data_IF_825645679390
#
_entry.id   IF_825645679390
#
_cell.length_a   1.000
_cell.length_b   1.000
_cell.length_c   1.000
_cell.angle_alpha   90.00
_cell.angle_beta   90.00
_cell.angle_gamma   90.00
#
_symmetry.space_group_name_H-M   'P 1'
#
loop_
_entity.id
_entity.type
_entity.pdbx_description
1 polymer ?
#
# COMPACT_ATOMS: atom_id res chain seq x y z
N UNK A 1 -12.03 -1.83 16.38
CA UNK A 1 -10.24 -2.02 16.33
C UNK A 1 -9.67 -0.82 16.75
N UNK A 2 -8.64 -0.98 17.24
CA UNK A 2 -7.79 -0.15 17.70
C UNK A 2 -6.24 0.28 16.77
N UNK A 3 -6.50 0.58 16.04
CA UNK A 3 -4.70 1.18 15.36
C UNK A 3 -3.67 2.32 15.74
N UNK A 4 -2.35 1.99 15.86
CA UNK A 4 -1.26 2.58 16.11
C UNK A 4 -0.35 2.61 15.00
N UNK A 5 -0.51 3.45 14.15
CA UNK A 5 0.58 4.22 13.03
C UNK A 5 1.63 4.45 13.74
N UNK A 6 2.50 3.96 12.73
CA UNK A 6 4.27 4.96 12.86
C UNK A 6 4.63 4.62 11.36
N UNK A 7 5.72 5.46 11.45
CA UNK A 7 6.58 5.84 10.21
C UNK A 7 8.13 5.84 10.42
N UNK A 8 8.46 5.59 10.25
CA UNK A 8 10.16 5.73 9.75
C UNK A 8 10.81 6.38 8.57
N UNK A 9 11.07 7.46 8.63
CA UNK A 9 11.61 8.27 7.06
C UNK A 9 12.96 7.77 6.88
N UNK A 10 13.32 6.85 7.68
CA UNK A 10 14.68 6.38 7.24
C UNK A 10 15.06 5.30 6.30
N UNK A 11 14.02 4.43 6.57
CA UNK A 11 14.05 3.18 6.39
C UNK A 11 12.69 2.73 5.20
N UNK A 12 12.28 4.40 5.24
CA UNK A 12 10.31 4.59 4.90
C UNK A 12 9.62 3.33 4.70
N UNK A 13 9.66 2.81 6.08
CA UNK A 13 9.38 1.54 6.78
C UNK A 13 7.57 2.56 7.63
N UNK A 14 6.40 2.14 7.25
CA UNK A 14 5.60 2.13 7.74
C UNK A 14 4.89 0.98 8.38
N UNK A 15 4.58 1.38 9.87
CA UNK A 15 3.82 0.04 10.71
C UNK A 15 2.87 0.38 11.10
N UNK A 16 1.89 -0.92 11.18
CA UNK A 16 0.30 -0.66 11.92
C UNK A 16 0.40 -1.60 12.95
N UNK A 17 0.23 -1.43 13.95
CA UNK A 17 -0.05 -2.26 14.87
C UNK A 17 -1.54 -2.27 15.47
N UNK A 18 -2.31 -3.50 14.97
CA UNK A 18 -3.39 -2.83 15.41
C UNK A 18 -4.01 -4.80 16.21
N UNK A 19 -4.70 -3.79 16.99
CA UNK A 19 -5.62 -4.81 17.86
C UNK A 19 -7.16 -4.78 17.48
N UNK A 20 -7.61 -6.00 17.41
CA UNK A 20 -9.16 -6.04 16.67
C UNK A 20 -9.73 -6.97 17.85
N UNK A 21 -10.80 -6.92 18.02
CA UNK A 21 -11.92 -7.75 18.54
C UNK A 21 -12.99 -8.36 17.73
N UNK A 22 -12.74 -9.54 17.76
CA UNK A 22 -14.20 -10.34 16.58
C UNK A 22 -15.27 -11.15 17.51
N UNK A 23 -16.42 -10.56 17.17
CA UNK A 23 -17.75 -11.61 18.50
C UNK A 23 -17.33 -13.06 17.03
N UNK A 24 -17.54 -14.06 17.64
CA UNK A 24 -17.46 -15.18 17.49
C UNK A 24 -18.15 -16.43 18.65
N UNK A 25 -19.20 -16.95 18.15
CA UNK A 25 -19.95 -17.68 19.12
C UNK A 25 -20.37 -17.29 20.32
N UNK A 26 -21.00 -16.21 20.28
CA UNK A 26 -21.33 -15.27 21.88
C UNK A 26 -19.45 -14.90 22.22
N UNK A 27 -19.09 -14.99 22.15
CA UNK A 27 -17.57 -14.66 22.82
C UNK A 27 -16.76 -13.46 22.49
N UNK A 28 -16.24 -12.67 22.51
CA UNK A 28 -15.19 -11.97 21.98
C UNK A 28 -14.13 -12.20 21.53
N UNK A 29 -13.39 -12.28 20.34
CA UNK A 29 -11.81 -13.07 20.35
C UNK A 29 -11.23 -11.70 20.09
N UNK A 30 -9.99 -11.78 20.86
CA UNK A 30 -9.16 -10.75 20.53
C UNK A 30 -7.62 -11.11 19.54
N UNK A 31 -7.42 -10.42 18.55
CA UNK A 31 -6.25 -10.47 18.23
C UNK A 31 -5.51 -9.34 17.75
N UNK A 32 -4.23 -9.50 17.81
CA UNK A 32 -3.33 -8.30 17.42
C UNK A 32 -2.61 -9.01 16.43
N UNK A 33 -2.11 -8.20 15.86
CA UNK A 33 -1.18 -7.78 14.23
C UNK A 33 -0.61 -6.62 14.03
N UNK A 34 0.63 -7.05 14.07
CA UNK A 34 1.28 -6.19 13.45
C UNK A 34 1.93 -6.19 11.49
N UNK A 35 1.38 -4.96 11.06
CA UNK A 35 1.50 -4.50 9.21
C UNK A 35 2.84 -3.97 9.26
N UNK A 36 3.80 -4.43 8.47
CA UNK A 36 5.02 -3.28 7.56
C UNK A 36 4.97 -3.07 6.34
N UNK A 37 4.69 -2.32 5.89
CA UNK A 37 4.94 -1.41 4.38
C UNK A 37 5.66 -0.97 4.54
N UNK A 38 6.61 -0.84 3.09
CA UNK A 38 7.51 -0.25 2.69
C UNK A 38 6.78 1.00 1.48
N UNK A 39 6.90 2.19 1.68
CA UNK A 39 6.25 3.25 1.02
C UNK A 39 7.69 3.63 0.20
N UNK A 40 7.41 2.90 -1.37
CA UNK A 40 8.07 3.51 -2.38
C UNK A 40 7.77 4.93 -2.96
N UNK A 41 8.25 5.45 -3.57
CA UNK A 41 7.75 6.67 -4.49
C UNK A 41 7.93 6.15 -5.97
N UNK A 42 7.10 7.08 -6.64
CA UNK A 42 6.39 6.74 -8.23
C UNK A 42 7.49 6.16 -8.95
N UNK A 43 8.67 6.65 -8.68
CA UNK A 43 10.07 7.07 -9.16
C UNK A 43 10.51 5.24 -9.15
N UNK A 44 10.84 4.53 -7.71
CA UNK A 44 11.28 3.61 -7.20
C UNK A 44 10.12 2.35 -8.10
N UNK A 45 9.25 2.55 -7.90
CA UNK A 45 7.95 1.61 -8.57
C UNK A 45 8.41 1.95 -9.85
N UNK A 46 8.47 2.78 -10.58
CA UNK A 46 8.34 2.81 -12.48
C UNK A 46 10.01 2.14 -12.56
N UNK A 47 10.96 2.44 -12.02
CA UNK A 47 12.08 2.12 -12.14
C UNK A 47 11.93 0.35 -12.28
N UNK A 48 11.40 -0.16 -10.69
CA UNK A 48 11.07 -1.62 -10.53
C UNK A 48 10.83 -1.88 -11.98
N UNK A 49 9.71 -1.41 -12.49
CA UNK A 49 9.26 -1.69 -13.55
C UNK A 49 9.66 -2.19 -14.86
N UNK A 50 10.16 -0.77 -15.11
CA UNK A 50 11.72 -1.24 -16.41
C UNK A 50 12.53 -2.19 -16.21
N UNK A 51 13.09 -2.72 -15.27
CA UNK A 51 14.14 -3.26 -14.62
C UNK A 51 13.60 -4.58 -14.92
N UNK A 52 12.18 -5.13 -14.79
CA UNK A 52 11.38 -6.23 -14.36
C UNK A 52 10.89 -6.35 -16.32
N UNK A 53 11.48 -5.75 -17.21
CA UNK A 53 11.14 -5.57 -18.72
C UNK A 53 9.08 -5.24 -18.83
N UNK A 54 9.01 -4.19 -17.96
CA UNK A 54 7.71 -3.50 -18.94
C UNK A 54 7.91 -2.33 -19.23
N UNK A 55 6.97 -2.53 -20.28
CA UNK A 55 7.09 -0.98 -20.77
C UNK A 55 5.67 -0.21 -21.03
N UNK A 56 5.64 1.03 -21.27
CA UNK A 56 3.98 2.14 -21.51
C UNK A 56 3.58 2.18 -20.23
N UNK A 57 4.66 2.78 -19.30
CA UNK A 57 4.53 2.62 -17.96
C UNK A 57 3.76 3.76 -17.43
N UNK A 58 2.52 3.83 -16.63
CA UNK A 58 2.32 5.02 -16.32
C UNK A 58 1.52 5.42 -15.12
N UNK A 59 1.65 5.93 -14.19
CA UNK A 59 0.83 6.21 -13.00
C UNK A 59 -0.28 7.54 -13.13
N UNK A 60 -1.20 7.33 -11.89
CA UNK A 60 -2.45 7.76 -11.34
C UNK A 60 -2.38 8.36 -10.05
N UNK A 61 -2.32 9.34 -9.61
CA UNK A 61 -2.72 9.36 -8.59
C UNK A 61 -4.77 9.45 -8.10
N UNK A 62 -4.54 8.78 -7.09
CA UNK A 62 -6.18 7.81 -7.29
C UNK A 62 -7.27 9.62 -6.74
N UNK A 63 -6.86 10.14 -6.26
CA UNK A 63 -7.72 11.43 -5.63
C UNK A 63 -7.51 12.67 -6.73
N UNK A 64 -6.23 13.24 -7.22
CA UNK A 64 -6.68 14.08 -8.23
C UNK A 64 -7.04 13.39 -9.77
N UNK A 65 -6.36 12.17 -10.24
CA UNK A 65 -6.83 12.00 -11.49
C UNK A 65 -7.96 11.23 -11.79
N UNK A 66 -8.11 10.47 -10.96
CA UNK A 66 -9.29 9.37 -11.00
C UNK A 66 -10.35 10.19 -9.87
N UNK A 67 -10.45 10.66 -9.35
CA UNK A 67 -11.61 11.53 -8.16
C UNK A 67 -12.08 10.55 -7.25
N UNK A 68 -10.73 9.32 -6.93
CA UNK A 68 -11.70 8.77 -5.77
C UNK A 68 -10.71 9.13 -4.34
N UNK A 69 -11.64 9.95 -3.66
CA UNK A 69 -11.59 11.08 -2.65
C UNK A 69 -10.80 9.91 -1.20
N UNK A 70 -11.44 8.63 -0.93
CA UNK A 70 -11.03 8.35 -0.39
C UNK A 70 -9.95 7.76 -0.10
N UNK A 71 -8.99 8.07 -1.14
CA UNK A 71 -7.84 6.50 -1.35
C UNK A 71 -6.75 7.72 -1.32
N UNK A 72 -6.17 8.60 -0.83
CA UNK A 72 -5.52 9.65 -0.21
C UNK A 72 -4.06 8.38 -0.10
N UNK A 73 -3.39 9.08 -1.31
CA UNK A 73 -1.78 8.66 -0.98
C UNK A 73 -1.10 6.99 -1.73
N UNK A 74 -2.46 7.00 -2.63
CA UNK A 74 -2.68 5.48 -3.81
C UNK A 74 -2.30 5.95 -4.98
N UNK A 75 -1.47 5.50 -5.91
CA UNK A 75 -1.35 5.53 -6.96
C UNK A 75 -1.81 3.91 -7.69
N UNK A 76 -2.05 4.26 -8.31
CA UNK A 76 -2.24 3.11 -9.77
C UNK A 76 -1.16 3.09 -10.36
N UNK A 77 -1.09 2.00 -10.86
CA UNK A 77 0.46 1.85 -12.22
C UNK A 77 -0.32 0.91 -12.86
N UNK A 78 0.09 1.46 -14.32
CA UNK A 78 0.25 0.81 -15.39
C UNK A 78 1.06 0.24 -16.22
N UNK A 79 1.31 -0.75 -16.83
CA UNK A 79 2.46 -1.25 -17.21
C UNK A 79 2.14 -2.82 -18.27
N UNK A 80 2.83 -2.65 -19.72
CA UNK A 80 2.64 -3.83 -20.39
C UNK A 80 3.95 -4.47 -20.61
N UNK A 81 4.22 -6.31 -20.44
CA UNK A 81 4.83 -7.04 -20.45
C UNK A 81 5.36 -7.31 -21.78
N UNK A 82 6.80 -6.76 -21.68
CA UNK A 82 7.04 -7.14 -23.19
C UNK A 82 7.18 -8.75 -23.50
N UNK A 83 6.23 -9.05 -24.38
CA UNK A 83 6.61 -10.23 -24.83
C UNK A 83 7.45 -10.34 -25.33
N UNK A 84 8.33 -12.09 -25.11
CA UNK A 84 9.42 -12.57 -25.30
C UNK A 84 9.36 -12.56 -27.02
#
# INVERSE_FOLDING_TARGET
>A
MIARPSYDPSTKVGTMALTMFRLRQDRWMRTDLTLYQRCYTEEEVEQALRDAGFVGIAAWDAVTDLGRQNESGRLFFFARATSA
#
